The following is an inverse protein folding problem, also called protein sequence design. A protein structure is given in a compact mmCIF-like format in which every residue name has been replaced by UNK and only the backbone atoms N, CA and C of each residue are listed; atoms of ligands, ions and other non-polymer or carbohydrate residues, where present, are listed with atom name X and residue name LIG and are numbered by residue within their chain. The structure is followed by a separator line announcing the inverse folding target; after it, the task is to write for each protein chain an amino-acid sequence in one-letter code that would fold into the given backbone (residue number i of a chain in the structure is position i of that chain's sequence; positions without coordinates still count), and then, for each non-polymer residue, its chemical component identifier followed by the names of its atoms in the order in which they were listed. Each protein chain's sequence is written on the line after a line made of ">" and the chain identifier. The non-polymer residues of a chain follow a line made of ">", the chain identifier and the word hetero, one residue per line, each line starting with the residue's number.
data_IF_584033759938
#
_entry.id   IF_584033759938
#
_cell.length_a   1.000
_cell.length_b   1.000
_cell.length_c   1.000
_cell.angle_alpha   90.00
_cell.angle_beta   90.00
_cell.angle_gamma   90.00
#
_symmetry.space_group_name_H-M   'P 1'
#
loop_
_entity.id
_entity.type
_entity.pdbx_description
1 polymer ?
#
# COMPACT_ATOMS: atom_id res chain seq x y z
N UNK A 1 47.79 -10.90 -27.98
CA UNK A 1 46.29 -11.36 -27.39
C UNK A 1 46.13 -11.66 -25.79
N UNK A 2 45.42 -10.72 -25.57
CA UNK A 2 44.78 -9.92 -24.35
C UNK A 2 43.67 -10.99 -24.47
N UNK A 3 43.59 -11.84 -23.18
CA UNK A 3 42.33 -12.07 -22.79
C UNK A 3 40.92 -11.58 -22.11
N UNK A 4 40.18 -11.50 -22.74
CA UNK A 4 38.89 -10.67 -22.22
C UNK A 4 38.64 -11.25 -21.02
N UNK A 5 38.52 -10.02 -19.68
CA UNK A 5 38.12 -10.21 -18.96
C UNK A 5 36.31 -10.37 -18.51
N UNK A 6 36.47 -11.28 -18.17
CA UNK A 6 35.09 -11.64 -17.44
C UNK A 6 34.59 -10.48 -16.49
N UNK A 7 33.05 -10.07 -16.87
CA UNK A 7 32.52 -9.30 -16.15
C UNK A 7 31.61 -10.20 -15.24
N UNK A 8 31.78 -9.37 -14.33
CA UNK A 8 31.06 -10.16 -12.87
C UNK A 8 29.64 -9.09 -13.13
N UNK A 9 28.59 -10.64 -12.73
CA UNK A 9 27.14 -10.09 -12.56
C UNK A 9 26.68 -9.09 -11.70
N UNK A 10 26.11 -8.58 -12.50
CA UNK A 10 24.88 -7.76 -11.47
C UNK A 10 23.98 -8.24 -10.66
N UNK A 11 24.02 -7.74 -9.04
CA UNK A 11 23.15 -8.64 -8.36
C UNK A 11 21.74 -7.85 -8.57
N UNK A 12 20.60 -8.85 -9.71
CA UNK A 12 19.26 -8.75 -9.13
C UNK A 12 18.58 -9.05 -10.07
N UNK A 13 18.74 -9.93 -11.02
CA UNK A 13 17.85 -10.59 -11.77
C UNK A 13 17.88 -11.96 -11.77
N UNK A 14 17.12 -12.83 -10.53
CA UNK A 14 17.26 -14.07 -10.23
C UNK A 14 15.63 -14.17 -10.13
N UNK A 15 14.74 -13.38 -10.03
CA UNK A 15 13.65 -13.52 -9.75
C UNK A 15 12.68 -13.93 -10.56
N UNK A 16 11.75 -15.33 -10.39
CA UNK A 16 10.68 -15.81 -10.94
C UNK A 16 10.20 -14.30 -11.76
N UNK A 17 9.38 -14.76 -12.96
CA UNK A 17 8.32 -13.43 -13.74
C UNK A 17 7.66 -13.38 -13.07
N UNK A 18 6.90 -12.16 -12.58
CA UNK A 18 6.13 -11.63 -11.42
C UNK A 18 6.40 -11.79 -10.18
N UNK A 19 7.42 -11.91 -9.87
CA UNK A 19 8.41 -11.93 -8.18
C UNK A 19 8.61 -10.46 -7.80
N UNK A 20 7.96 -10.44 -6.86
CA UNK A 20 8.31 -8.61 -6.56
C UNK A 20 10.08 -8.49 -5.97
N UNK A 21 10.81 -7.14 -6.81
CA UNK A 21 11.64 -6.83 -6.00
C UNK A 21 12.18 -6.57 -4.65
N UNK A 22 13.03 -6.79 -4.07
CA UNK A 22 12.78 -6.63 -2.60
C UNK A 22 14.51 -6.09 -2.09
N UNK A 23 14.59 -4.77 -1.55
CA UNK A 23 15.76 -4.28 -0.83
C UNK A 23 15.38 -3.83 0.32
N UNK A 24 16.76 -3.48 1.15
CA UNK A 24 16.22 -3.21 2.13
C UNK A 24 15.82 -4.43 3.28
N UNK A 25 16.43 -4.32 4.72
CA UNK A 25 16.12 -5.19 5.88
C UNK A 25 14.95 -5.32 6.20
N UNK A 26 13.72 -3.91 6.05
CA UNK A 26 12.61 -4.16 6.61
C UNK A 26 11.49 -4.61 5.66
N UNK A 27 11.03 -5.99 5.81
CA UNK A 27 10.32 -6.53 5.01
C UNK A 27 8.59 -6.60 5.14
N UNK A 28 8.56 -6.68 6.72
CA UNK A 28 6.78 -7.06 7.08
C UNK A 28 7.06 -5.74 8.47
N UNK A 29 5.41 -5.53 8.80
CA UNK A 29 4.96 -4.56 10.08
C UNK A 29 3.84 -4.35 9.71
N UNK A 30 2.94 -3.61 10.64
CA UNK A 30 2.03 -3.31 10.54
C UNK A 30 1.54 -1.98 9.39
N UNK A 31 0.34 -2.73 8.80
CA UNK A 31 -0.28 -2.01 7.69
C UNK A 31 -0.33 -0.77 7.71
N UNK A 32 -1.01 0.03 9.27
CA UNK A 32 -1.39 1.43 9.50
C UNK A 32 -2.80 1.60 8.42
N UNK A 33 -2.74 2.88 8.19
CA UNK A 33 -3.70 3.25 6.74
C UNK A 33 -3.39 2.45 5.77
N UNK A 34 -2.42 1.96 5.56
CA UNK A 34 -2.27 1.38 3.98
C UNK A 34 -3.82 0.39 4.04
N UNK A 35 -3.83 -0.26 4.57
CA UNK A 35 -5.25 -1.54 4.60
C UNK A 35 -6.71 -0.20 4.64
N UNK A 36 -6.43 0.56 4.74
CA UNK A 36 -7.66 1.12 4.24
C UNK A 36 -8.25 0.86 2.85
N UNK A 37 -7.29 0.47 1.88
CA UNK A 37 -7.45 0.17 0.50
C UNK A 37 -8.50 -0.77 0.24
N UNK A 38 -8.07 -2.33 0.82
CA UNK A 38 -8.94 -3.48 1.02
C UNK A 38 -9.54 -3.17 1.51
N UNK A 39 -10.09 -2.50 2.79
CA UNK A 39 -11.49 -2.10 3.35
C UNK A 39 -12.38 -1.27 2.51
N UNK A 40 -11.82 -0.46 1.82
CA UNK A 40 -12.40 1.08 1.32
C UNK A 40 -13.17 -0.12 -0.39
N UNK A 41 -12.31 -0.76 -0.69
CA UNK A 41 -12.71 -2.11 -2.24
C UNK A 41 -13.65 -2.74 -2.00
N UNK A 42 -13.44 -3.53 -0.32
CA UNK A 42 -14.76 -4.34 -0.22
C UNK A 42 -15.98 -3.73 0.07
N UNK A 43 -16.09 -2.66 0.96
CA UNK A 43 -17.55 -2.06 1.28
C UNK A 43 -17.74 -0.86 -0.38
N UNK A 44 -16.55 -0.76 -2.02
CA UNK A 44 -17.54 -0.41 -2.26
C UNK A 44 -18.31 -1.75 -3.44
N UNK A 45 -17.66 -2.79 -3.48
CA UNK A 45 -17.95 -4.18 -3.75
C UNK A 45 -19.43 -4.63 -3.29
N UNK A 46 -19.59 -4.47 -2.12
CA UNK A 46 -20.89 -4.80 -1.18
C UNK A 46 -21.88 -3.74 -1.30
N UNK A 47 -21.50 -2.66 -1.57
CA UNK A 47 -22.81 -1.00 -1.57
C UNK A 47 -23.03 -1.02 -2.90
N UNK A 48 -22.23 -1.11 -4.17
CA UNK A 48 -21.62 -0.54 -5.15
C UNK A 48 -20.93 0.82 -5.80
N UNK A 49 -20.33 0.79 -6.75
CA UNK A 49 -19.86 1.80 -6.80
C UNK A 49 -20.59 3.45 -7.02
N UNK A 50 -21.88 3.73 -7.20
CA UNK A 50 -22.48 4.71 -7.17
C UNK A 50 -23.09 5.28 -5.89
N UNK A 51 -22.83 4.23 -4.73
CA UNK A 51 -23.48 4.80 -3.68
C UNK A 51 -22.90 5.87 -3.16
N UNK A 52 -23.56 7.17 -3.19
CA UNK A 52 -22.80 8.27 -2.85
C UNK A 52 -22.44 8.45 -0.96
N UNK A 53 -23.11 7.81 -0.17
CA UNK A 53 -22.56 7.56 0.88
C UNK A 53 -20.87 7.20 0.92
N UNK A 54 -21.13 5.51 0.26
CA UNK A 54 -19.74 5.08 0.36
C UNK A 54 -18.76 5.57 -0.47
N UNK A 55 -18.66 6.31 -1.35
CA UNK A 55 -17.91 7.68 -2.08
C UNK A 55 -17.72 8.62 -1.24
N UNK A 56 -18.02 8.62 -0.65
CA UNK A 56 -18.10 10.15 0.67
C UNK A 56 -16.64 9.70 1.64
N UNK A 57 -17.27 8.66 2.01
CA UNK A 57 -16.35 8.08 2.88
C UNK A 57 -14.57 7.14 2.42
N UNK A 58 -14.90 6.74 1.19
CA UNK A 58 -13.90 5.97 0.53
C UNK A 58 -13.18 7.72 0.26
N UNK A 59 -13.72 8.45 -0.14
CA UNK A 59 -13.01 9.94 -0.49
C UNK A 59 -12.03 10.31 1.29
N UNK A 60 -12.70 10.51 2.29
CA UNK A 60 -12.55 11.16 3.33
C UNK A 60 -11.08 9.57 3.75
N UNK A 61 -11.34 8.68 4.08
CA UNK A 61 -10.26 7.56 4.11
C UNK A 61 -9.24 7.59 3.31
N UNK A 62 -9.43 7.95 1.83
CA UNK A 62 -8.02 7.41 1.41
C UNK A 62 -7.61 8.49 1.23
N UNK A 63 -8.18 9.53 0.74
CA UNK A 63 -7.35 10.97 0.31
C UNK A 63 -6.87 11.86 1.57
N UNK A 64 -7.30 12.19 2.67
CA UNK A 64 -6.84 13.04 3.89
C UNK A 64 -6.84 11.22 4.72
N UNK A 65 -7.03 10.10 4.55
CA UNK A 65 -6.56 9.36 5.76
C UNK A 65 -7.72 9.50 6.96
N UNK A 66 -8.77 9.81 7.01
CA UNK A 66 -9.61 9.71 8.01
C UNK A 66 -10.35 8.50 8.71
N UNK A 67 -9.79 8.53 9.89
CA UNK A 67 -10.06 7.21 10.35
C UNK A 67 -11.51 7.13 10.68
N UNK A 68 -12.61 7.69 11.01
CA UNK A 68 -14.14 7.77 11.36
C UNK A 68 -14.51 6.93 10.02
N UNK A 69 -14.30 7.69 8.74
CA UNK A 69 -14.87 7.21 7.32
C UNK A 69 -14.56 5.71 7.23
N UNK A 70 -13.43 5.55 7.69
CA UNK A 70 -12.92 3.96 7.37
C UNK A 70 -13.14 3.02 8.21
N UNK A 71 -13.93 2.97 9.63
CA UNK A 71 -14.33 2.69 10.24
C UNK A 71 -16.04 2.63 9.94
N UNK A 72 -16.38 3.40 9.45
CA UNK A 72 -18.05 3.46 9.05
C UNK A 72 -17.75 2.52 7.62
N UNK A 73 -16.91 2.14 6.86
CA UNK A 73 -16.66 1.31 5.97
C UNK A 73 -16.23 -0.07 6.26
N UNK A 74 -15.38 -0.11 7.32
CA UNK A 74 -15.51 -1.61 7.98
C UNK A 74 -16.76 -1.96 8.35
N UNK A 75 -17.51 -0.52 9.57
CA UNK A 75 -18.71 -1.84 10.17
C UNK A 75 -19.86 -2.09 8.84
N UNK A 76 -20.03 -1.03 7.88
CA UNK A 76 -20.78 -1.25 6.63
C UNK A 76 -20.82 -2.28 6.45
N UNK A 77 -19.72 -3.54 6.50
CA UNK A 77 -19.08 -4.50 5.60
C UNK A 77 -19.78 -5.79 6.86
N UNK A 78 -20.53 -5.43 7.92
CA UNK A 78 -20.97 -6.37 8.90
C UNK A 78 -20.52 -6.52 10.04
N UNK A 79 -20.78 -7.73 10.75
CA UNK A 79 -19.50 -7.91 12.17
C UNK A 79 -17.94 -7.77 11.94
N UNK A 80 -16.77 -7.55 12.98
CA UNK A 80 -15.66 -7.46 12.43
C UNK A 80 -14.94 -8.90 12.02
N UNK A 81 -15.56 -10.36 11.72
CA UNK A 81 -15.16 -11.59 11.54
C UNK A 81 -15.94 -11.32 9.94
N UNK A 82 -16.92 -10.70 9.58
CA UNK A 82 -17.12 -10.60 7.90
C UNK A 82 -16.44 -9.43 7.44
N UNK A 83 -16.16 -8.40 8.06
CA UNK A 83 -15.55 -7.00 7.38
C UNK A 83 -13.71 -7.61 7.40
N UNK A 84 -13.53 -9.04 8.18
CA UNK A 84 -12.03 -8.87 8.06
C UNK A 84 -12.33 -9.91 6.99
N UNK A 85 -12.76 -11.02 6.98
CA UNK A 85 -12.86 -11.80 5.53
C UNK A 85 -13.30 -10.64 3.97
N UNK A 86 -14.02 -10.58 4.41
CA UNK A 86 -14.19 -9.48 3.04
C UNK A 86 -13.06 -8.85 2.48
N UNK A 87 -12.80 -8.20 3.26
CA UNK A 87 -11.05 -7.02 2.86
C UNK A 87 -10.32 -8.15 2.58
N UNK A 88 -9.64 -9.39 3.31
CA UNK A 88 -8.95 -10.58 2.69
C UNK A 88 -9.13 -11.00 1.80
N UNK A 89 -10.27 -10.79 1.42
CA UNK A 89 -11.25 -12.08 0.44
C UNK A 89 -10.43 -10.77 -1.18
N UNK A 90 -10.70 -9.42 -1.09
CA UNK A 90 -9.85 -8.14 -1.80
C UNK A 90 -8.34 -8.42 -1.96
N UNK A 91 -7.70 -8.83 -0.73
CA UNK A 91 -6.19 -8.98 -1.00
C UNK A 91 -5.32 -10.05 -1.92
N UNK A 92 -6.63 -10.90 -1.55
CA UNK A 92 -6.41 -12.54 -2.24
C UNK A 92 -6.44 -11.97 -4.04
N UNK A 93 -7.70 -11.76 -4.51
CA UNK A 93 -7.90 -10.89 -5.59
C UNK A 93 -6.99 -10.46 -6.17
N UNK A 94 -5.71 -9.54 -5.59
CA UNK A 94 -4.98 -8.90 -5.56
C UNK A 94 -4.01 -9.68 -6.00
N UNK A 95 -3.94 -10.73 -5.54
CA UNK A 95 -2.94 -11.77 -5.89
C UNK A 95 -1.81 -11.84 -4.45
N UNK A 96 -2.15 -11.43 -3.13
CA UNK A 96 -1.51 -11.54 -1.68
C UNK A 96 -2.37 -12.84 -1.47
N UNK A 97 -1.52 -13.71 -1.21
CA UNK A 97 -2.27 -14.55 -0.95
C UNK A 97 -1.97 -15.14 0.43
N UNK A 98 -1.06 -14.27 0.95
CA UNK A 98 -0.88 -14.87 2.63
C UNK A 98 -1.16 -13.73 3.75
N UNK A 99 -1.94 -12.71 3.88
CA UNK A 99 -1.36 -11.79 4.69
C UNK A 99 -3.34 -11.68 4.75
N UNK A 100 -3.21 -11.88 5.83
CA UNK A 100 -4.93 -12.19 6.77
C UNK A 100 -5.61 -10.85 7.56
N UNK A 101 -6.59 -9.88 7.34
CA UNK A 101 -6.68 -8.97 8.13
C UNK A 101 -7.64 -8.95 9.19
N UNK A 102 -6.92 -8.63 10.18
CA UNK A 102 -7.41 -8.72 11.37
C UNK A 102 -8.65 -7.86 11.67
N UNK A 103 -9.54 -8.81 12.58
CA UNK A 103 -10.70 -8.83 12.74
C UNK A 103 -11.19 -7.74 14.46
N UNK A 104 -10.29 -8.07 15.26
CA UNK A 104 -10.49 -7.52 16.22
C UNK A 104 -8.82 -6.63 16.38
N UNK A 105 -9.05 -5.48 17.47
CA UNK A 105 -8.21 -4.93 17.91
C UNK A 105 -7.28 -5.32 18.69
N UNK A 106 -5.62 -5.34 18.53
CA UNK A 106 -4.78 -5.88 19.26
C UNK A 106 -4.26 -4.47 20.19
N UNK A 107 -4.20 -3.14 19.98
CA UNK A 107 -4.36 -2.12 20.56
C UNK A 107 -5.53 -1.41 20.36
N UNK A 108 -6.05 -1.09 21.54
CA UNK A 108 -7.78 -0.37 21.56
C UNK A 108 -7.33 1.22 20.93
N UNK A 109 -6.84 1.85 20.47
CA UNK A 109 -6.63 2.98 20.55
C UNK A 109 -6.47 3.05 18.29
N UNK A 110 -6.02 2.06 18.14
CA UNK A 110 -5.99 2.10 16.46
C UNK A 110 -7.04 0.75 15.92
N UNK A 111 -7.58 0.76 14.41
CA UNK A 111 -8.24 0.54 13.79
C UNK A 111 -7.95 -1.07 13.60
N UNK A 112 -8.35 -2.17 13.93
CA UNK A 112 -8.39 -3.84 13.62
C UNK A 112 -7.45 -4.14 12.62
N UNK A 113 -7.69 -3.51 11.00
CA UNK A 113 -7.50 -3.51 10.25
C UNK A 113 -6.06 -2.64 9.90
N UNK A 114 -5.69 -1.89 10.45
CA UNK A 114 -4.27 -0.92 10.40
C UNK A 114 -3.34 -1.89 10.89
N UNK A 115 -3.64 -3.04 12.43
CA UNK A 115 -2.93 -3.57 12.86
C UNK A 115 -2.43 -4.90 12.43
N UNK A 116 -3.13 -5.03 11.17
CA UNK A 116 -2.92 -6.27 10.22
C UNK A 116 -1.42 -6.33 9.79
N UNK A 117 -0.42 -7.28 10.12
CA UNK A 117 0.80 -7.33 9.50
C UNK A 117 0.75 -7.81 7.75
N UNK A 118 1.56 -6.86 7.22
CA UNK A 118 1.87 -6.97 5.75
C UNK A 118 3.07 -6.40 5.34
N UNK A 119 3.31 -7.44 4.29
CA UNK A 119 4.93 -7.68 3.97
C UNK A 119 4.71 -6.52 2.99
N UNK A 120 6.28 -5.98 2.47
CA UNK A 120 6.10 -5.42 1.54
C UNK A 120 6.03 -5.71 0.04
N UNK A 121 6.75 -7.15 -0.11
CA UNK A 121 6.26 -7.56 -1.20
C UNK A 121 5.43 -8.42 -1.83
N UNK A 122 3.80 -8.50 -0.78
CA UNK A 122 3.02 -8.68 -0.82
C UNK A 122 2.03 -7.36 -1.16
N UNK A 123 2.54 -6.38 -0.71
CA UNK A 123 1.58 -4.81 -0.80
C UNK A 123 2.00 -4.44 -2.18
N UNK A 124 3.71 -4.77 -2.30
CA UNK A 124 3.51 -4.07 -4.18
C UNK A 124 2.92 -5.37 -4.73
N UNK A 125 2.75 -6.56 -4.88
CA UNK A 125 1.85 -6.98 -5.37
C UNK A 125 0.80 -7.15 -5.97
N UNK A 126 0.11 -6.67 -4.71
CA UNK A 126 -1.32 -6.33 -4.64
C UNK A 126 -1.78 -4.80 -4.92
N UNK A 127 -0.78 -3.98 -5.54
CA UNK A 127 -0.45 -2.75 -5.72
C UNK A 127 -0.61 -3.23 -7.68
N UNK A 128 0.20 -4.07 -7.98
CA UNK A 128 0.43 -4.45 -8.85
C UNK A 128 -1.08 -4.89 -10.21
N UNK A 129 -2.21 -5.16 -9.12
CA UNK A 129 -2.90 -5.90 -9.13
C UNK A 129 -4.53 -4.46 -9.49
N UNK A 130 -4.21 -3.70 -8.47
CA UNK A 130 -5.03 -2.91 -7.54
C UNK A 130 -6.26 -2.40 -9.04
N UNK A 131 -5.79 -1.82 -10.30
CA UNK A 131 -6.74 -1.06 -11.31
C UNK A 131 -7.48 -2.29 -12.43
N UNK A 132 -7.16 -3.92 -11.55
CA UNK A 132 -7.72 -5.06 -12.01
C UNK A 132 -8.92 -5.66 -11.30
N UNK A 133 -9.29 -4.76 -9.98
CA UNK A 133 -9.82 -5.39 -8.54
C UNK A 133 -11.61 -4.73 -9.28
N UNK A 134 -12.28 -5.85 -9.09
CA UNK A 134 -13.51 -5.36 -9.38
C UNK A 134 -14.12 -4.12 -7.83
N UNK A 135 -14.76 -3.60 -8.24
CA UNK A 135 -14.47 -1.89 -7.10
C UNK A 135 -13.68 -1.04 -6.35
N UNK A 136 -12.55 -1.02 -7.63
CA UNK A 136 -11.60 -0.62 -7.10
C UNK A 136 -11.17 0.84 -7.64
N UNK A 137 -12.29 0.95 -8.76
CA UNK A 137 -12.29 2.35 -9.59
C UNK A 137 -12.43 3.50 -8.40
N UNK A 138 -13.90 3.74 -7.62
CA UNK A 138 -13.49 4.77 -6.94
C UNK A 138 -12.08 5.35 -5.69
N UNK A 139 -11.63 3.90 -5.57
CA UNK A 139 -10.79 3.76 -4.47
C UNK A 139 -9.53 4.41 -5.06
N UNK A 140 -9.21 3.51 -6.84
CA UNK A 140 -7.74 4.27 -7.15
C UNK A 140 -8.15 5.97 -7.50
N UNK A 141 -9.08 6.43 -8.01
CA UNK A 141 -9.63 7.44 -8.11
C UNK A 141 -8.93 8.37 -6.74
N UNK A 142 -9.40 8.20 -5.72
CA UNK A 142 -9.09 8.96 -4.40
C UNK A 142 -7.44 8.62 -4.06
N UNK A 143 -6.45 7.23 -4.37
CA UNK A 143 -5.56 7.08 -4.24
C UNK A 143 -4.77 8.30 -5.28
N UNK A 144 -5.61 8.67 -6.20
CA UNK A 144 -4.58 10.20 -7.37
C UNK A 144 -4.68 11.22 -6.18
N UNK A 145 -5.98 11.44 -5.70
CA UNK A 145 -6.15 12.35 -4.91
C UNK A 145 -5.43 12.83 -3.61
N UNK A 146 -4.56 12.28 -3.02
CA UNK A 146 -3.82 12.25 -1.47
C UNK A 146 -3.54 13.71 -1.27
N UNK A 147 -4.30 14.09 0.03
CA UNK A 147 -4.14 15.77 0.53
C UNK A 147 -2.62 15.94 0.18
N UNK A 148 -2.27 17.04 0.44
CA UNK A 148 -1.07 17.48 -0.40
C UNK A 148 0.51 17.43 1.28
N UNK A 149 -0.20 17.39 2.51
CA UNK A 149 0.31 17.58 2.95
C UNK A 149 0.74 15.80 3.73
N UNK A 150 0.47 15.04 2.71
CA UNK A 150 0.62 13.63 2.83
C UNK A 150 1.26 13.37 1.43
N UNK A 151 1.75 14.06 0.23
CA UNK A 151 2.36 13.94 -0.69
C UNK A 151 3.80 13.75 -1.03
N UNK A 152 4.22 13.21 -0.14
CA UNK A 152 5.80 13.03 0.63
C UNK A 152 5.96 11.43 0.05
N UNK A 153 7.34 11.02 -0.20
CA UNK A 153 7.43 9.45 -1.10
C UNK A 153 6.79 9.60 -2.19
N UNK A 154 6.37 7.99 -2.38
CA UNK A 154 5.33 8.20 -4.13
C UNK A 154 4.55 9.20 -4.34
N UNK A 155 4.13 9.97 -3.35
CA UNK A 155 3.72 11.03 -3.68
C UNK A 155 4.63 12.06 -4.90
N UNK A 156 5.90 12.40 -4.83
CA UNK A 156 6.47 12.75 -5.55
C UNK A 156 6.46 12.69 -6.87
N UNK A 157 6.25 11.20 -7.08
CA UNK A 157 6.21 10.43 -8.74
C UNK A 157 4.49 11.18 -8.95
N UNK A 158 4.97 11.55 -10.41
CA UNK A 158 4.24 12.08 -11.47
C UNK A 158 3.44 10.63 -11.87
N UNK A 159 1.79 10.58 -11.58
CA UNK A 159 0.73 9.35 -12.16
C UNK A 159 0.67 8.58 -10.99
N UNK A 160 1.53 8.97 -9.65
CA UNK A 160 1.29 7.77 -8.58
C UNK A 160 0.53 7.63 -7.81
N UNK A 161 -0.84 6.62 -7.71
CA UNK A 161 -1.61 6.53 -7.13
C UNK A 161 -1.48 5.55 -5.76
N UNK A 162 -1.68 6.15 -4.66
CA UNK A 162 -0.76 5.52 -3.72
C UNK A 162 -1.45 6.26 -2.15
N UNK A 163 -1.02 4.79 -0.91
CA UNK A 163 -2.07 5.48 0.33
C UNK A 163 -0.59 5.27 0.83
N UNK A 164 -0.87 6.25 1.99
CA UNK A 164 -0.27 6.35 3.23
C UNK A 164 0.17 5.65 4.59
N UNK A 165 0.10 4.86 5.37
CA UNK A 165 0.39 4.65 6.69
C UNK A 165 1.46 4.61 7.89
N UNK A 166 1.13 5.21 8.79
CA UNK A 166 2.03 5.80 9.51
C UNK A 166 1.53 5.45 11.28
N UNK A 167 2.60 5.31 12.18
CA UNK A 167 2.16 5.57 13.72
C UNK A 167 3.23 4.68 14.44
N UNK A 168 3.15 5.10 15.65
CA UNK A 168 4.09 4.81 16.58
C UNK A 168 4.21 3.22 17.16
N UNK A 169 5.15 2.61 17.24
CA UNK A 169 5.34 1.22 18.35
C UNK A 169 5.11 1.97 19.38
N UNK A 170 4.87 0.67 20.65
CA UNK A 170 4.79 0.97 21.86
C UNK A 170 5.80 1.75 22.54
N UNK A 171 7.02 1.97 22.09
CA UNK A 171 8.14 2.57 22.50
C UNK A 171 7.93 4.50 22.02
N UNK A 172 6.74 4.67 20.98
CA UNK A 172 6.59 6.12 20.72
C UNK A 172 7.56 6.31 19.42
N UNK A 173 8.47 5.19 18.63
CA UNK A 173 9.36 5.25 17.23
C UNK A 173 8.23 4.98 15.84
N UNK A 174 8.41 5.93 15.42
CA UNK A 174 7.18 5.76 14.15
C UNK A 174 7.92 4.49 13.14
N UNK A 175 6.89 4.05 12.53
CA UNK A 175 7.10 3.43 11.35
C UNK A 175 6.12 4.68 10.03
N UNK A 176 6.78 4.64 8.74
CA UNK A 176 6.22 5.67 8.16
C UNK A 176 6.31 4.42 6.60
N UNK A 177 5.34 4.23 5.97
CA UNK A 177 5.07 2.83 5.18
C UNK A 177 3.81 3.94 3.91
N UNK A 178 3.91 3.59 2.84
CA UNK A 178 3.33 4.09 1.46
C UNK A 178 3.32 2.66 0.79
N UNK A 179 2.07 2.31 0.01
CA UNK A 179 2.68 1.60 -0.92
C UNK A 179 0.82 2.48 -2.24
N UNK A 180 1.36 1.71 -3.59
CA UNK A 180 0.01 1.92 -4.59
C UNK A 180 0.68 1.71 -5.89
N UNK A 181 0.51 1.79 -6.95
CA UNK A 181 0.42 1.38 -8.66
C UNK A 181 0.73 2.72 -9.05
N UNK A 182 1.56 2.64 -9.68
CA UNK A 182 2.41 3.77 -10.65
C UNK A 182 2.67 3.82 -12.36
N UNK A 183 1.80 4.17 -13.13
CA UNK A 183 1.41 3.88 -14.58
C UNK A 183 3.25 4.24 -15.53
N UNK A 184 3.63 3.13 -16.04
CA UNK A 184 4.87 3.43 -16.68
C UNK A 184 4.54 2.63 -18.11
N UNK A 185 5.40 2.70 -18.94
CA UNK A 185 5.11 2.21 -20.19
C UNK A 185 5.25 0.59 -20.25
N UNK A 186 4.11 0.10 -20.78
CA UNK A 186 3.94 -1.00 -20.90
C UNK A 186 2.78 -1.58 -20.13
N UNK A 187 2.00 -0.70 -19.37
CA UNK A 187 0.90 -0.74 -18.28
C UNK A 187 1.31 -0.05 -16.79
N UNK A 188 1.39 -1.19 -15.48
CA UNK A 188 1.63 -0.49 -14.31
C UNK A 188 2.37 -0.97 -13.20
N UNK A 189 3.25 -0.63 -12.39
CA UNK A 189 4.08 -1.13 -11.45
C UNK A 189 3.60 -0.68 -10.08
N UNK A 190 3.86 -2.19 -9.83
CA UNK A 190 3.19 -2.17 -7.86
C UNK A 190 4.36 -1.83 -7.20
N UNK A 191 3.92 -0.79 -6.17
CA UNK A 191 5.24 -0.40 -5.16
C UNK A 191 4.62 -0.51 -3.98
N UNK A 192 5.69 -0.69 -3.21
CA UNK A 192 5.80 -0.65 -1.32
C UNK A 192 6.72 -0.25 -0.84
N UNK A 193 6.88 1.10 -0.01
CA UNK A 193 8.04 1.34 0.91
C UNK A 193 7.58 1.86 2.13
N UNK A 194 8.92 1.11 3.28
CA UNK A 194 8.59 1.69 4.39
C UNK A 194 9.65 2.04 4.97
N UNK A 195 9.68 2.72 6.19
CA UNK A 195 10.58 3.57 7.50
C UNK A 195 10.45 3.36 8.28
N UNK A 196 11.77 2.93 9.25
CA UNK A 196 12.00 3.26 10.73
C UNK A 196 13.06 3.52 11.08
N UNK A 197 12.50 5.58 10.97
CA UNK A 197 13.79 6.26 11.22
C UNK A 197 14.40 6.68 12.53
N UNK A 198 16.26 6.88 12.67
CA UNK A 198 16.72 6.15 13.71
C UNK A 198 16.03 6.97 15.02
N UNK A 199 16.13 8.84 14.87
CA UNK A 199 15.47 9.26 15.77
C UNK A 199 13.56 8.88 15.97
N UNK A 200 12.95 8.10 15.88
CA UNK A 200 11.85 7.60 15.57
C UNK A 200 11.05 8.46 15.33
N UNK A 201 11.31 9.64 14.67
CA UNK A 201 10.27 10.89 14.10
C UNK A 201 8.91 10.83 12.84
N UNK A 202 8.06 11.07 13.03
CA UNK A 202 7.20 10.78 11.90
C UNK A 202 7.92 11.67 10.67
N UNK A 203 8.70 12.83 10.79
CA UNK A 203 9.01 13.31 9.97
C UNK A 203 10.45 13.53 9.06
N UNK A 204 11.19 12.91 10.08
CA UNK A 204 12.53 11.76 9.20
C UNK A 204 12.20 10.87 8.33
N UNK A 205 10.97 9.77 8.83
CA UNK A 205 10.24 8.99 7.95
C UNK A 205 9.96 9.64 7.20
N UNK A 206 9.14 10.28 6.49
CA UNK A 206 8.70 11.27 5.27
C UNK A 206 9.35 11.50 4.62
N UNK A 207 10.93 12.09 5.12
CA UNK A 207 11.76 12.36 4.04
C UNK A 207 12.62 11.24 3.61
N UNK A 208 12.59 9.83 4.27
CA UNK A 208 13.38 8.87 4.20
C UNK A 208 12.57 8.03 3.25
N UNK A 209 11.19 7.94 3.06
CA UNK A 209 10.35 7.47 1.62
C UNK A 209 10.53 8.23 0.50
N UNK A 210 10.84 9.76 0.75
CA UNK A 210 10.75 10.65 -0.30
C UNK A 210 12.65 10.40 -1.34
N UNK A 211 13.12 9.72 -0.32
CA UNK A 211 14.55 9.60 -0.81
C UNK A 211 14.49 7.93 -1.69
N UNK A 212 13.58 7.08 -1.26
CA UNK A 212 13.45 5.74 -1.44
C UNK A 212 12.61 5.98 -2.97
N UNK A 213 11.65 7.23 -2.17
CA UNK A 213 10.71 7.41 -3.95
C UNK A 213 11.60 7.59 -5.62
N UNK A 214 12.47 8.29 -5.23
CA UNK A 214 13.19 8.92 -5.98
C UNK A 214 14.28 7.82 -6.51
N UNK A 215 14.88 7.00 -5.78
CA UNK A 215 15.47 6.21 -6.07
C UNK A 215 14.59 5.31 -7.16
N UNK A 216 13.62 4.73 -6.73
CA UNK A 216 12.36 3.86 -7.71
C UNK A 216 11.88 4.14 -8.64
N UNK A 217 11.81 5.35 -8.77
CA UNK A 217 11.73 6.30 -9.70
C UNK A 217 12.91 6.56 -11.03
N UNK A 218 13.41 6.46 -10.36
CA UNK A 218 15.02 6.59 -11.40
C UNK A 218 15.64 5.07 -12.27
N UNK A 219 14.58 3.89 -11.06
CA UNK A 219 14.86 2.65 -11.79
C UNK A 219 13.86 1.71 -11.92
N UNK A 220 12.40 2.39 -12.11
CA UNK A 220 11.52 1.69 -12.46
C UNK A 220 11.18 1.25 -13.53
N UNK A 221 10.94 -0.28 -13.87
CA UNK A 221 10.39 -1.26 -14.78
C UNK A 221 9.55 -0.85 -15.31
N UNK A 222 9.63 -1.78 -16.97
CA UNK A 222 8.51 -1.61 -17.48
C UNK A 222 7.14 -2.37 -16.83
N UNK A 223 6.29 -1.47 -16.98
CA UNK A 223 4.88 -2.29 -16.49
C UNK A 223 3.85 -3.74 -17.06
N UNK A 224 3.76 -4.10 -16.25
CA UNK A 224 2.43 -5.07 -16.62
C UNK A 224 1.12 -4.83 -16.87
N UNK A 225 0.66 -5.45 -17.42
CA UNK A 225 -1.16 -5.58 -17.57
C UNK A 225 -1.66 -6.47 -17.00
N UNK A 226 -3.12 -6.62 -16.77
CA UNK A 226 -3.58 -7.53 -16.80
C UNK A 226 -4.32 -8.29 -17.85
#
# INVERSE_FOLDING_TARGET
>A
MATPASRSPSPGADGEAGAPQVAGDLESDVAWSTSKVPVAIAAVRQAGAADASIRANVNAAITVSDNAAAETLWAGLGDPATAAAASTAVLRDGGDATTTIYAERTRPEYTAFGQTPWTLPNQARFGAHLTCLDGAGPVIEAMGAIADDQRYGLGTIPGARFKGGWGPDESGMYLVRQFGTIAVDGGEVGVAIAARPADGTYATGQAMLTEIAAAVHRHMPAGGSC
#
